data_IF_141414276967
#
_entry.id   IF_141414276967
#
_cell.length_a   1.000
_cell.length_b   1.000
_cell.length_c   1.000
_cell.angle_alpha   90.00
_cell.angle_beta   90.00
_cell.angle_gamma   90.00
#
_symmetry.space_group_name_H-M   'P 1'
#
loop_
_entity.id
_entity.type
_entity.pdbx_description
1 polymer ?
#
# COMPACT_ATOMS: atom_id res chain seq x y z
N UNK A 1 38.41 -3.85 -7.42
CA UNK A 1 37.32 -5.20 -7.12
C UNK A 1 35.90 -4.81 -7.63
N UNK A 2 35.80 -5.50 -9.17
CA UNK A 2 34.79 -5.10 -9.72
C UNK A 2 33.60 -6.22 -9.03
N UNK A 3 32.31 -5.45 -9.03
CA UNK A 3 31.35 -6.30 -8.77
C UNK A 3 30.59 -6.80 -10.17
N UNK A 4 30.55 -8.29 -9.55
CA UNK A 4 29.99 -8.74 -11.06
C UNK A 4 29.06 -8.32 -11.52
N UNK A 5 29.38 -7.55 -12.77
CA UNK A 5 28.03 -7.02 -13.50
C UNK A 5 26.75 -8.13 -13.61
N UNK A 6 26.84 -9.75 -13.45
CA UNK A 6 25.97 -10.58 -13.56
C UNK A 6 25.11 -10.50 -12.41
N UNK A 7 25.34 -9.77 -11.15
CA UNK A 7 24.90 -9.68 -10.02
C UNK A 7 23.89 -8.44 -10.12
N UNK A 8 24.13 -7.57 -10.93
CA UNK A 8 23.75 -6.20 -11.25
C UNK A 8 22.31 -6.50 -12.60
N UNK A 9 22.65 -7.11 -13.19
CA UNK A 9 21.64 -7.54 -14.78
C UNK A 9 20.59 -8.72 -13.92
N UNK A 10 20.67 -9.27 -13.20
CA UNK A 10 20.00 -10.38 -12.57
C UNK A 10 18.46 -9.67 -11.57
N UNK A 11 19.06 -8.65 -10.91
CA UNK A 11 18.46 -7.75 -9.92
C UNK A 11 17.21 -7.25 -11.11
N UNK A 12 17.58 -6.62 -11.93
CA UNK A 12 17.35 -5.45 -12.97
C UNK A 12 16.41 -6.38 -13.76
N UNK A 13 16.38 -7.44 -14.26
CA UNK A 13 15.56 -8.41 -15.12
C UNK A 13 14.32 -9.33 -14.32
N UNK A 14 14.77 -9.40 -12.85
CA UNK A 14 14.01 -9.53 -11.86
C UNK A 14 12.86 -8.95 -11.39
N UNK A 15 13.20 -7.31 -11.16
CA UNK A 15 12.85 -6.51 -10.87
C UNK A 15 11.55 -6.05 -12.56
N UNK A 16 12.18 -6.00 -13.57
CA UNK A 16 10.55 -5.72 -14.76
C UNK A 16 9.86 -7.28 -15.19
N UNK A 17 10.35 -8.63 -14.44
CA UNK A 17 9.65 -9.22 -15.02
C UNK A 17 8.67 -10.11 -13.81
N UNK A 18 8.97 -8.96 -12.68
CA UNK A 18 7.61 -9.11 -11.28
C UNK A 18 6.58 -9.00 -11.60
N UNK A 19 6.39 -8.28 -13.30
CA UNK A 19 4.75 -7.47 -13.65
C UNK A 19 4.59 -6.36 -13.25
N UNK A 20 5.17 -5.66 -13.33
CA UNK A 20 5.70 -4.11 -13.86
C UNK A 20 4.84 -3.89 -15.31
N UNK A 21 3.70 -3.69 -15.99
CA UNK A 21 3.29 -3.19 -17.17
C UNK A 21 4.39 -2.03 -17.44
N UNK A 22 5.08 -1.92 -18.29
CA UNK A 22 5.48 -1.12 -19.10
C UNK A 22 4.79 -0.40 -20.20
N UNK A 23 3.52 -0.18 -19.21
CA UNK A 23 2.25 0.53 -20.16
C UNK A 23 2.37 2.29 -20.16
N UNK A 24 2.89 2.62 -20.46
CA UNK A 24 2.83 4.27 -20.45
C UNK A 24 1.49 5.12 -20.03
N UNK A 25 0.43 3.74 -20.50
CA UNK A 25 -0.80 4.67 -20.59
C UNK A 25 -1.44 4.51 -19.37
N UNK A 26 -0.68 3.73 -18.57
CA UNK A 26 -1.26 2.93 -17.46
C UNK A 26 -1.15 3.81 -15.77
N UNK A 27 -0.68 5.21 -15.92
CA UNK A 27 -0.84 6.42 -15.00
C UNK A 27 -0.67 5.51 -13.75
N UNK A 28 0.00 4.40 -12.93
CA UNK A 28 -0.80 4.12 -11.81
C UNK A 28 -0.70 5.00 -10.64
N UNK A 29 -1.62 5.81 -10.36
CA UNK A 29 -1.93 6.31 -9.27
C UNK A 29 -2.49 5.64 -8.11
N UNK A 30 -1.38 5.24 -7.59
CA UNK A 30 -1.71 4.95 -6.42
C UNK A 30 -2.36 5.70 -5.23
N UNK A 31 -3.45 6.06 -5.41
CA UNK A 31 -4.62 6.89 -5.16
C UNK A 31 -4.48 6.71 -3.46
N UNK A 32 -3.64 7.09 -2.66
CA UNK A 32 -3.82 7.20 -1.17
C UNK A 32 -5.11 7.83 -1.04
N UNK A 33 -6.29 7.30 -0.54
CA UNK A 33 -7.03 7.83 0.27
C UNK A 33 -6.98 8.07 2.03
N UNK A 34 -7.18 9.19 1.95
CA UNK A 34 -6.17 10.13 3.36
C UNK A 34 -7.64 9.55 4.31
N UNK A 35 -6.44 9.15 5.49
CA UNK A 35 -7.14 8.86 6.60
C UNK A 35 -5.95 9.31 7.62
N UNK A 36 -6.88 10.82 8.02
CA UNK A 36 -6.75 11.04 9.52
C UNK A 36 -5.84 10.11 10.78
N UNK A 37 -4.93 10.26 11.09
CA UNK A 37 -4.57 9.89 12.45
C UNK A 37 -3.11 9.62 12.20
N UNK A 38 -2.39 8.81 11.73
CA UNK A 38 -1.37 8.15 11.03
C UNK A 38 -0.28 9.09 10.50
N UNK A 39 0.93 9.41 10.80
CA UNK A 39 1.93 9.88 10.07
C UNK A 39 1.65 9.04 8.56
N UNK A 40 0.87 9.57 7.60
CA UNK A 40 1.59 8.79 6.02
C UNK A 40 2.85 9.11 5.83
N UNK A 41 3.33 8.21 6.06
CA UNK A 41 5.37 8.45 5.64
C UNK A 41 5.10 8.01 4.09
N UNK A 42 3.80 8.33 3.29
CA UNK A 42 3.67 8.29 1.84
C UNK A 42 4.69 9.42 1.35
N UNK A 43 5.92 8.38 0.62
CA UNK A 43 6.78 9.69 -0.05
C UNK A 43 6.53 10.24 -1.33
N UNK A 44 5.05 9.69 -1.68
CA UNK A 44 4.28 10.25 -2.83
C UNK A 44 4.97 10.82 -4.29
N UNK A 45 5.26 9.44 -4.48
CA UNK A 45 6.59 9.35 -6.12
C UNK A 45 6.29 7.80 -6.71
N UNK A 46 6.07 8.53 -8.16
CA UNK A 46 6.45 7.55 -9.61
C UNK A 46 7.95 7.20 -9.45
N UNK A 47 8.61 6.07 -9.60
CA UNK A 47 9.24 5.21 -10.32
C UNK A 47 9.54 5.27 -11.57
N UNK A 48 9.66 6.18 -12.76
CA UNK A 48 9.40 5.72 -13.85
C UNK A 48 10.27 4.99 -14.26
N UNK A 49 10.05 4.41 -15.88
CA UNK A 49 10.97 3.13 -16.39
C UNK A 49 11.95 3.83 -16.76
N UNK A 50 12.40 4.97 -17.51
CA UNK A 50 13.66 5.70 -17.10
C UNK A 50 14.73 5.81 -15.70
N UNK A 51 13.98 5.47 -14.76
CA UNK A 51 14.65 5.36 -13.18
C UNK A 51 14.83 6.36 -12.58
N UNK A 52 14.18 7.65 -13.18
CA UNK A 52 13.83 8.74 -12.49
C UNK A 52 12.79 8.51 -11.35
N UNK A 53 12.83 8.90 -10.50
CA UNK A 53 11.53 9.49 -9.27
C UNK A 53 11.19 11.02 -9.34
N UNK A 54 9.90 10.89 -9.36
CA UNK A 54 9.04 11.92 -9.36
C UNK A 54 8.52 11.88 -7.58
N UNK A 55 8.73 13.33 -7.12
CA UNK A 55 8.09 13.63 -5.86
C UNK A 55 7.66 15.06 -5.46
N UNK A 56 6.27 15.32 -5.71
CA UNK A 56 5.95 16.35 -5.84
C UNK A 56 6.13 16.87 -7.11
N UNK A 57 6.62 18.23 -7.39
CA UNK A 57 7.42 19.21 -8.75
C UNK A 57 8.25 18.49 -8.85
N UNK A 58 9.35 17.67 -8.01
CA UNK A 58 10.73 17.11 -8.42
C UNK A 58 11.01 15.66 -9.05
N UNK A 59 11.41 16.12 -10.72
CA UNK A 59 11.56 14.82 -11.15
C UNK A 59 13.36 14.73 -11.76
N UNK A 60 14.00 13.74 -10.87
CA UNK A 60 15.19 13.68 -11.18
C UNK A 60 16.03 11.98 -10.62
N UNK A 61 16.65 11.72 -11.76
CA UNK A 61 17.57 10.45 -11.50
C UNK A 61 17.66 9.90 -10.30
N UNK A 62 17.00 8.69 -10.04
CA UNK A 62 17.11 8.19 -8.77
C UNK A 62 19.02 7.98 -7.75
N UNK A 63 19.73 7.82 -8.60
CA UNK A 63 21.33 8.07 -8.17
C UNK A 63 21.39 9.60 -7.84
N UNK A 64 20.81 10.71 -8.32
CA UNK A 64 21.21 11.84 -8.00
C UNK A 64 20.97 12.45 -6.28
N UNK A 65 19.56 11.39 -6.19
CA UNK A 65 19.04 11.91 -5.06
C UNK A 65 20.05 11.18 -3.75
N UNK A 66 20.23 12.31 -2.71
CA UNK A 66 20.76 12.27 -1.47
C UNK A 66 20.20 11.60 -0.33
N UNK A 67 20.70 11.10 0.12
CA UNK A 67 19.60 10.57 1.88
C UNK A 67 18.95 11.44 2.60
N UNK A 68 19.59 12.78 2.40
CA UNK A 68 18.37 13.95 3.18
C UNK A 68 16.91 14.21 2.65
N UNK A 69 17.04 13.76 0.90
CA UNK A 69 16.39 13.78 0.32
C UNK A 69 14.81 12.66 0.61
N UNK A 70 15.38 11.54 0.59
CA UNK A 70 14.52 10.64 0.98
C UNK A 70 13.10 10.82 2.24
N UNK A 71 13.76 11.70 2.89
CA UNK A 71 12.66 11.88 4.34
C UNK A 71 13.59 10.81 5.38
N UNK A 72 12.35 10.92 6.50
CA UNK A 72 12.97 10.01 7.75
C UNK A 72 11.43 9.25 7.16
N UNK A 73 11.89 7.88 7.13
CA UNK A 73 11.17 6.65 6.81
C UNK A 73 11.54 5.31 7.70
N UNK A 74 10.36 5.09 8.50
CA UNK A 74 10.96 3.84 9.57
C UNK A 74 12.36 2.97 8.76
N UNK A 75 11.86 2.59 7.43
CA UNK A 75 13.03 1.56 6.83
C UNK A 75 13.98 2.96 6.45
N UNK A 76 14.84 2.82 7.29
CA UNK A 76 15.86 3.40 6.92
C UNK A 76 16.66 3.60 5.56
N UNK A 77 17.01 4.24 5.19
CA UNK A 77 18.15 4.19 3.45
C UNK A 77 19.53 4.37 3.93
N UNK A 78 19.93 4.84 5.42
CA UNK A 78 21.60 4.43 5.70
C UNK A 78 22.17 3.59 5.66
N UNK A 79 23.59 3.73 4.73
CA UNK A 79 24.28 2.59 4.49
C UNK A 79 23.82 1.74 2.51
N UNK A 80 23.12 2.41 2.38
CA UNK A 80 22.26 2.65 1.23
C UNK A 80 23.03 2.81 0.07
N UNK A 81 24.09 2.61 -0.43
CA UNK A 81 24.84 3.58 -1.59
C UNK A 81 24.13 2.97 -2.76
N UNK A 82 23.97 1.58 -3.31
CA UNK A 82 24.06 0.77 -4.28
C UNK A 82 22.91 1.56 -5.33
N UNK A 83 22.64 1.82 -6.60
CA UNK A 83 21.49 2.48 -7.47
C UNK A 83 20.27 1.21 -7.35
N UNK A 84 20.28 0.15 -7.24
CA UNK A 84 19.34 -0.93 -7.37
C UNK A 84 19.25 -1.15 -5.78
N UNK A 85 19.92 -1.24 -5.12
CA UNK A 85 19.51 -1.01 -3.43
C UNK A 85 18.64 0.23 -3.14
N UNK A 86 19.23 1.41 -3.81
CA UNK A 86 18.15 2.22 -3.31
C UNK A 86 17.19 2.26 -4.24
N UNK A 87 16.77 1.54 -5.52
CA UNK A 87 15.27 1.75 -6.30
C UNK A 87 14.51 0.41 -5.58
N UNK A 88 15.29 -0.49 -4.67
CA UNK A 88 13.95 -1.02 -4.73
C UNK A 88 14.22 -0.47 -3.08
N UNK A 89 14.73 0.30 -2.10
CA UNK A 89 14.52 1.06 -1.01
C UNK A 89 13.27 1.99 -1.21
N UNK A 90 13.67 2.87 -2.30
CA UNK A 90 12.06 3.61 -2.80
C UNK A 90 10.78 2.75 -2.90
N UNK A 91 10.77 1.39 -3.92
CA UNK A 91 9.57 1.18 -3.97
C UNK A 91 9.03 0.65 -3.10
N UNK A 92 9.78 -0.01 -1.84
CA UNK A 92 9.37 -0.17 -0.18
C UNK A 92 8.83 1.03 0.27
N UNK A 93 9.51 2.21 0.88
CA UNK A 93 8.81 3.43 0.79
C UNK A 93 8.01 3.91 0.57
N UNK A 94 7.62 3.52 -0.95
CA UNK A 94 6.13 4.10 -1.60
C UNK A 94 5.39 2.99 -1.63
N UNK A 95 5.32 1.63 -0.49
CA UNK A 95 4.41 0.90 0.04
C UNK A 95 4.23 -0.43 -1.06
N UNK A 96 5.31 -0.60 -1.91
CA UNK A 96 5.52 -2.09 -2.60
C UNK A 96 6.21 -2.67 -2.43
N UNK A 97 5.59 -3.78 -1.30
CA UNK A 97 6.52 -4.88 -0.81
C UNK A 97 6.67 -5.89 -1.76
N UNK A 98 6.66 -5.75 -2.89
CA UNK A 98 6.69 -6.95 -3.78
C UNK A 98 8.04 -6.66 -3.86
N UNK A 99 8.61 -5.69 -3.76
CA UNK A 99 10.18 -6.22 -4.06
C UNK A 99 10.96 -6.27 -3.22
N UNK A 100 10.45 -7.17 -1.97
CA UNK A 100 11.22 -7.86 -1.17
C UNK A 100 11.63 -8.93 -1.53
N UNK A 101 10.80 -9.39 -2.55
CA UNK A 101 11.49 -11.03 -3.01
C UNK A 101 12.43 -10.87 -4.19
N UNK A 102 12.95 -10.09 -5.18
CA UNK A 102 14.18 -9.83 -5.76
C UNK A 102 15.16 -9.19 -5.08
N UNK A 103 15.15 -8.71 -3.87
CA UNK A 103 15.50 -8.73 -2.72
C UNK A 103 16.54 -9.64 -1.84
N UNK A 104 15.55 -10.35 -1.60
CA UNK A 104 16.20 -11.80 -1.22
C UNK A 104 16.82 -12.59 -2.11
N UNK A 105 16.73 -12.56 -3.32
CA UNK A 105 17.38 -13.40 -4.10
C UNK A 105 18.86 -12.42 -4.02
N UNK A 106 19.34 -11.43 -4.33
CA UNK A 106 19.93 -10.35 -3.84
C UNK A 106 21.33 -11.04 -2.80
N UNK A 107 20.37 -10.57 -1.28
CA UNK A 107 21.09 -10.87 -0.49
C UNK A 107 21.82 -12.40 -0.35
N UNK A 108 21.44 -13.13 -0.90
CA UNK A 108 21.79 -14.53 -1.00
C UNK A 108 23.49 -14.33 -1.86
N UNK A 109 23.74 -13.19 -2.62
CA UNK A 109 25.09 -13.32 -3.63
C UNK A 109 26.17 -12.84 -2.04
N UNK A 110 27.28 -12.22 -2.75
CA UNK A 110 28.27 -11.67 -2.32
C UNK A 110 28.84 -10.08 -2.60
N UNK A 111 29.02 -9.69 -1.64
CA UNK A 111 30.00 -8.12 -2.09
C UNK A 111 28.75 -7.16 -1.69
N UNK A 112 29.30 -6.03 -1.83
CA UNK A 112 28.35 -4.85 -1.13
C UNK A 112 26.79 -4.56 -1.25
N UNK A 113 26.39 -5.14 -2.50
CA UNK A 113 25.05 -5.33 -2.91
C UNK A 113 24.17 -6.05 -2.25
N UNK A 114 25.17 -7.17 -1.63
CA UNK A 114 24.29 -8.20 -1.67
C UNK A 114 24.23 -7.84 0.32
N UNK A 115 24.77 -7.02 1.07
CA UNK A 115 24.83 -6.81 1.91
C UNK A 115 23.83 -5.37 2.53
N UNK A 116 23.74 -4.95 1.20
CA UNK A 116 23.09 -3.61 1.66
C UNK A 116 21.91 -4.34 1.20
N UNK A 117 21.53 -5.14 0.37
CA UNK A 117 20.56 -6.08 0.14
C UNK A 117 19.40 -6.75 1.66
N UNK A 118 20.70 -7.86 1.92
CA UNK A 118 20.27 -7.93 3.36
C UNK A 118 20.33 -7.21 4.66
N UNK A 119 20.66 -6.05 4.23
CA UNK A 119 20.30 -4.72 5.40
C UNK A 119 18.48 -4.09 5.24
N UNK A 120 18.47 -4.10 3.82
CA UNK A 120 17.23 -3.51 3.76
C UNK A 120 16.08 -4.58 4.31
N UNK A 121 16.17 -5.80 3.54
CA UNK A 121 15.57 -6.71 4.64
C UNK A 121 15.19 -6.70 5.65
N UNK A 122 15.99 -6.82 6.43
CA UNK A 122 16.24 -6.82 8.31
C UNK A 122 15.34 -5.57 8.28
N UNK A 123 15.55 -4.46 7.81
CA UNK A 123 14.90 -3.39 8.18
C UNK A 123 13.26 -3.22 7.40
N UNK A 124 12.86 -4.11 6.47
CA UNK A 124 11.66 -4.07 6.23
C UNK A 124 10.93 -5.17 7.30
N UNK A 125 11.85 -6.15 7.22
CA UNK A 125 11.29 -7.26 8.59
C UNK A 125 10.46 -6.81 9.86
N UNK A 126 11.52 -5.41 10.51
CA UNK A 126 11.76 -5.00 12.01
C UNK A 126 10.42 -4.17 11.58
N UNK A 127 10.30 -3.25 10.59
CA UNK A 127 8.89 -2.01 10.32
C UNK A 127 7.63 -2.75 10.16
N UNK A 128 7.99 -4.04 10.06
CA UNK A 128 6.26 -4.75 9.80
C UNK A 128 6.25 -5.35 11.03
N UNK A 129 6.82 -6.17 11.81
CA UNK A 129 7.09 -6.04 13.35
C UNK A 129 6.03 -5.05 14.29
N UNK A 130 7.25 -3.71 13.89
CA UNK A 130 6.93 -2.65 14.71
C UNK A 130 5.47 -2.26 14.45
N UNK A 131 5.11 -2.27 13.19
CA UNK A 131 3.73 -1.94 12.73
C UNK A 131 2.58 -2.90 13.22
N UNK A 132 3.04 -4.12 13.67
CA UNK A 132 2.49 -5.17 14.12
C UNK A 132 2.27 -5.20 15.54
N UNK A 133 3.20 -4.73 16.34
CA UNK A 133 3.09 -4.40 17.94
C UNK A 133 2.07 -3.37 18.29
N UNK A 134 2.43 -2.01 17.18
CA UNK A 134 1.73 -1.17 17.49
C UNK A 134 0.06 -0.93 16.73
N UNK A 135 -0.55 -2.00 16.41
CA UNK A 135 -1.90 -2.31 16.07
C UNK A 135 -2.74 -3.04 17.43
N UNK A 136 -3.40 -2.19 17.74
CA UNK A 136 -4.79 -2.49 18.69
C UNK A 136 -5.53 -3.91 18.20
N UNK A 137 -4.94 -5.10 19.12
CA UNK A 137 -5.85 -6.42 18.99
C UNK A 137 -6.79 -6.69 20.28
N UNK A 138 -7.98 -7.04 20.25
CA UNK A 138 -9.03 -7.43 19.01
C UNK A 138 -9.22 -6.11 18.12
N UNK A 139 -9.21 -6.63 17.12
CA UNK A 139 -9.57 -5.81 16.19
C UNK A 139 -11.42 -5.29 16.36
N UNK A 140 -11.31 -4.03 17.02
CA UNK A 140 -12.60 -3.28 17.32
C UNK A 140 -13.40 -2.53 16.25
N UNK A 141 -13.05 -1.93 16.07
CA UNK A 141 -13.25 -0.85 14.71
C UNK A 141 -12.91 -0.94 13.03
N UNK A 142 -13.49 0.04 12.00
CA UNK A 142 -12.97 0.31 10.36
C UNK A 142 -11.57 0.40 10.66
N UNK A 143 -11.13 1.50 11.53
CA UNK A 143 -9.91 2.03 11.09
C UNK A 143 -8.84 1.20 11.70
N UNK A 144 -9.06 0.39 12.60
CA UNK A 144 -7.84 -0.74 13.13
C UNK A 144 -8.26 -2.25 11.95
N UNK A 145 -9.40 -2.27 11.40
CA UNK A 145 -9.48 -3.64 10.22
C UNK A 145 -8.56 -2.95 9.29
N UNK A 146 -8.86 -1.53 8.40
CA UNK A 146 -7.76 -1.39 7.12
C UNK A 146 -6.81 -1.26 7.82
N UNK A 147 -6.34 -0.69 8.74
CA UNK A 147 -4.71 -1.02 9.27
C UNK A 147 -4.57 -2.53 9.50
N UNK A 148 -5.08 -3.56 9.81
CA UNK A 148 -4.43 -4.79 10.18
C UNK A 148 -4.78 -5.42 8.70
N UNK A 149 -5.80 -5.01 7.32
CA UNK A 149 -5.67 -5.72 6.04
C UNK A 149 -4.33 -5.19 5.21
N UNK A 150 -4.37 -3.92 5.30
CA UNK A 150 -3.31 -3.05 4.96
C UNK A 150 -1.61 -3.99 5.03
N UNK A 151 -1.41 -4.26 6.77
CA UNK A 151 -0.79 -4.44 7.13
C UNK A 151 -0.48 -6.20 6.98
N UNK A 152 -1.21 -7.28 7.10
CA UNK A 152 -1.29 -8.16 6.32
C UNK A 152 -0.90 -8.69 4.67
N UNK A 153 -1.49 -7.45 4.05
CA UNK A 153 -1.36 -7.39 2.95
C UNK A 153 -0.05 -7.28 2.36
N UNK A 154 0.45 -6.59 3.06
CA UNK A 154 2.02 -6.33 3.34
C UNK A 154 2.95 -7.21 3.55
N UNK A 155 2.32 -7.95 4.55
CA UNK A 155 3.19 -8.92 5.11
C UNK A 155 3.65 -9.97 4.30
N UNK A 156 1.93 -10.21 3.66
CA UNK A 156 1.92 -11.46 2.58
C UNK A 156 2.86 -11.30 1.31
N UNK A 157 2.96 -10.07 0.45
CA UNK A 157 3.47 -9.84 -0.28
C UNK A 157 4.97 -9.65 -0.23
N UNK A 158 6.04 -9.45 1.17
CA UNK A 158 6.72 -9.75 1.08
C UNK A 158 7.60 -10.86 1.22
N UNK A 159 6.74 -11.92 1.48
CA UNK A 159 7.25 -13.45 1.34
C UNK A 159 8.34 -13.62 2.43
N UNK A 160 8.58 -12.61 3.69
CA UNK A 160 9.31 -12.90 4.65
C UNK A 160 8.86 -13.68 5.39
N UNK A 161 9.46 -15.34 5.90
CA UNK A 161 9.05 -16.78 6.66
C UNK A 161 8.80 -16.24 8.14
N UNK A 162 9.54 -15.04 8.55
CA UNK A 162 10.01 -14.80 10.26
C UNK A 162 8.60 -14.04 10.54
N UNK A 163 7.50 -13.62 9.83
CA UNK A 163 6.67 -13.15 9.79
C UNK A 163 5.26 -13.81 9.52
N UNK A 164 5.54 -15.08 9.48
CA UNK A 164 4.63 -16.11 9.41
C UNK A 164 3.61 -16.38 10.74
N UNK A 165 3.94 -16.09 12.26
CA UNK A 165 3.01 -15.80 13.09
C UNK A 165 2.28 -14.90 13.36
N UNK A 166 3.05 -13.92 13.02
CA UNK A 166 1.96 -12.13 12.78
C UNK A 166 0.86 -12.63 11.72
N UNK A 167 1.66 -13.07 10.57
CA UNK A 167 0.36 -13.27 9.25
C UNK A 167 -1.01 -14.06 10.02
N UNK A 168 -0.94 -15.30 10.70
CA UNK A 168 -1.52 -16.43 11.28
C UNK A 168 -2.86 -15.75 12.84
N UNK A 169 -1.71 -14.49 13.01
CA UNK A 169 -2.38 -13.72 14.20
C UNK A 169 -3.58 -13.05 13.16
N UNK A 170 -2.80 -11.95 12.32
CA UNK A 170 -3.91 -11.15 11.43
C UNK A 170 -4.70 -11.43 10.90
N UNK A 171 -4.87 -12.71 10.25
CA UNK A 171 -5.99 -13.73 10.17
C UNK A 171 -6.91 -13.77 10.54
N UNK A 172 -6.40 -14.45 11.92
CA UNK A 172 -7.78 -15.00 13.04
C UNK A 172 -8.28 -13.54 13.61
N UNK A 173 -7.12 -12.72 13.77
CA UNK A 173 -8.23 -11.54 14.26
C UNK A 173 -8.71 -10.55 13.21
N UNK A 174 -8.58 -10.64 11.86
CA UNK A 174 -9.83 -10.24 10.65
C UNK A 174 -10.54 -10.97 10.77
N UNK A 175 -10.62 -12.25 10.51
CA UNK A 175 -11.77 -13.08 10.68
C UNK A 175 -12.56 -12.89 11.88
N UNK A 176 -12.15 -12.88 12.96
CA UNK A 176 -12.79 -12.56 14.16
C UNK A 176 -13.84 -11.34 13.97
N UNK A 177 -12.88 -10.67 13.50
CA UNK A 177 -13.15 -8.73 13.62
C UNK A 177 -14.60 -8.64 11.92
N UNK A 178 -14.30 -9.77 11.23
CA UNK A 178 -15.32 -10.61 9.94
C UNK A 178 -16.91 -10.21 11.15
N UNK A 179 -16.97 -11.03 12.33
CA UNK A 179 -18.01 -11.86 12.52
C UNK A 179 -18.27 -10.87 13.87
N UNK A 180 -17.68 -10.02 14.30
CA UNK A 180 -18.65 -8.98 15.52
C UNK A 180 -19.22 -7.86 14.49
N UNK A 181 -21.24 -8.43 14.83
CA UNK A 181 -21.98 -7.79 14.09
C UNK A 181 -21.85 -6.34 13.30
N UNK A 182 -21.00 -5.22 14.76
CA UNK A 182 -20.95 -3.78 14.42
C UNK A 182 -20.11 -3.54 12.86
N UNK A 183 -19.00 -4.00 13.32
CA UNK A 183 -18.14 -3.88 12.11
C UNK A 183 -18.49 -4.92 10.50
N UNK A 184 -19.36 -5.93 10.49
CA UNK A 184 -19.51 -6.59 9.71
C UNK A 184 -20.65 -5.64 9.21
N UNK A 185 -21.26 -5.15 9.73
CA UNK A 185 -22.58 -3.72 9.11
C UNK A 185 -21.31 -2.56 8.80
N UNK A 186 -20.81 -2.18 9.37
CA UNK A 186 -19.64 -1.37 8.68
C UNK A 186 -18.86 -1.85 7.19
N UNK A 187 -18.34 -2.79 7.32
CA UNK A 187 -17.69 -3.64 6.13
C UNK A 187 -18.85 -3.64 5.10
N UNK A 188 -20.03 -3.99 5.51
CA UNK A 188 -20.86 -4.16 4.17
C UNK A 188 -21.51 -2.87 3.91
N UNK A 189 -21.81 -1.89 4.65
CA UNK A 189 -22.15 -0.39 4.05
C UNK A 189 -20.63 0.41 3.53
N UNK A 190 -19.69 -0.05 3.79
CA UNK A 190 -18.37 0.46 2.93
C UNK A 190 -18.49 -0.34 1.71
N UNK A 191 -18.88 -1.15 1.40
CA UNK A 191 -18.81 -1.84 0.18
C UNK A 191 -19.61 -1.70 -0.81
N UNK A 192 -20.94 -1.46 -0.09
CA UNK A 192 -22.52 -1.16 -0.60
C UNK A 192 -21.76 0.76 -1.17
N UNK A 193 -21.09 1.25 -0.35
CA UNK A 193 -20.93 2.80 -0.54
C UNK A 193 -20.11 3.05 -2.05
N UNK A 194 -19.12 2.05 -1.79
CA UNK A 194 -18.04 2.65 -2.97
C UNK A 194 -18.84 1.60 -4.50
N UNK A 195 -19.56 0.77 -4.48
CA UNK A 195 -19.91 0.35 -5.72
C UNK A 195 -21.19 1.32 -6.17
N UNK A 196 -21.71 1.85 -5.11
CA UNK A 196 -22.83 2.99 -5.56
C UNK A 196 -22.15 4.57 -6.13
N UNK A 197 -20.89 4.72 -5.48
CA UNK A 197 -20.05 5.93 -5.74
C UNK A 197 -19.71 5.90 -7.09
N UNK A 198 -18.88 4.47 -7.64
CA UNK A 198 -19.01 4.25 -9.09
C UNK A 198 -20.05 4.24 -10.03
N UNK A 199 -21.54 3.82 -9.65
CA UNK A 199 -22.90 4.07 -10.39
C UNK A 199 -22.97 5.78 -10.42
N UNK A 200 -22.62 6.54 -9.75
CA UNK A 200 -22.92 8.23 -9.81
C UNK A 200 -21.96 8.83 -10.89
N UNK A 201 -20.91 7.87 -11.48
CA UNK A 201 -20.32 8.95 -12.58
C UNK A 201 -20.43 8.32 -13.73
N UNK A 202 -21.44 7.40 -14.08
CA UNK A 202 -21.61 6.10 -14.99
C UNK A 202 -22.30 7.77 -15.94
N UNK A 203 -21.70 7.14 -17.55
CA UNK A 203 -22.62 8.20 -18.69
C UNK A 203 -24.45 7.54 -18.85
N UNK A 204 -24.59 6.36 -18.39
CA UNK A 204 -26.30 5.92 -18.55
C UNK A 204 -27.02 6.31 -17.18
N UNK A 205 -28.16 7.12 -17.33
CA UNK A 205 -29.29 7.64 -16.80
C UNK A 205 -29.26 6.87 -15.43
N UNK A 206 -29.62 5.96 -16.05
CA UNK A 206 -30.48 4.65 -15.42
C UNK A 206 -29.29 4.15 -13.97
N UNK A 207 -27.92 3.92 -14.72
CA UNK A 207 -27.32 3.53 -13.51
C UNK A 207 -26.92 4.57 -12.12
N UNK A 208 -27.67 6.17 -12.72
CA UNK A 208 -27.01 7.05 -11.69
C UNK A 208 -28.69 6.94 -10.76
N UNK A 209 -29.25 6.96 -11.69
CA UNK A 209 -30.53 6.94 -10.67
C UNK A 209 -30.67 5.72 -9.82
N UNK A 210 -30.42 3.97 -10.44
CA UNK A 210 -29.96 3.40 -9.67
C UNK A 210 -28.95 3.69 -8.49
N UNK A 211 -28.00 4.41 -8.57
CA UNK A 211 -27.22 4.84 -6.99
C UNK A 211 -27.54 6.07 -6.89
N UNK A 212 -28.67 6.48 -7.05
CA UNK A 212 -29.75 7.16 -5.87
C UNK A 212 -30.66 6.60 -5.18
N UNK A 213 -31.09 5.43 -5.31
CA UNK A 213 -32.21 4.49 -4.99
C UNK A 213 -31.29 3.56 -4.11
N UNK A 214 -30.18 3.20 -4.59
CA UNK A 214 -29.05 2.75 -3.51
C UNK A 214 -28.55 3.03 -2.16
N UNK A 215 -28.30 4.71 -2.64
CA UNK A 215 -27.75 5.62 -1.54
C UNK A 215 -28.97 5.67 -0.15
N UNK A 216 -29.99 5.63 -0.91
CA UNK A 216 -31.54 5.86 0.13
C UNK A 216 -31.61 4.86 1.01
N UNK A 217 -31.52 3.65 0.28
CA UNK A 217 -31.65 2.31 0.90
C UNK A 217 -30.47 1.91 1.90
N UNK A 218 -29.03 2.26 1.30
CA UNK A 218 -28.22 2.41 2.18
C UNK A 218 -27.92 3.10 3.67
N UNK A 219 -28.55 4.44 3.69
CA UNK A 219 -29.19 5.33 4.28
C UNK A 219 -29.98 4.72 5.39
N UNK A 220 -30.68 4.16 5.14
CA UNK A 220 -31.98 3.46 6.10
C UNK A 220 -32.14 2.48 6.36
N UNK A 221 -31.24 1.37 5.87
CA UNK A 221 -30.83 0.11 6.34
C UNK A 221 -29.75 0.23 6.99
N UNK A 222 -28.20 0.86 7.08
CA UNK A 222 -27.05 1.03 7.85
C UNK A 222 -27.00 2.36 8.39
N UNK A 223 -28.05 2.84 8.73
CA UNK A 223 -27.81 4.39 9.42
C UNK A 223 -26.80 4.73 10.04
N UNK A 224 -26.51 4.03 11.04
CA UNK A 224 -25.98 3.82 12.55
C UNK A 224 -24.25 3.78 12.00
N UNK A 225 -23.67 3.19 10.55
CA UNK A 225 -22.53 3.06 10.03
C UNK A 225 -22.11 4.37 9.50
N UNK A 226 -20.87 4.17 9.64
CA UNK A 226 -19.79 6.02 9.02
C UNK A 226 -20.53 5.28 7.73
N UNK A 227 -20.67 4.62 6.79
CA UNK A 227 -21.04 4.91 5.47
C UNK A 227 -22.38 4.89 5.02
N UNK A 228 -23.33 4.56 5.98
CA UNK A 228 -24.75 5.38 6.05
C UNK A 228 -24.81 6.44 6.13
N UNK A 229 -24.43 7.24 7.46
CA UNK A 229 -23.95 8.27 7.36
C UNK A 229 -23.71 9.04 6.55
N UNK A 230 -22.47 8.49 5.35
CA UNK A 230 -22.00 9.25 4.51
C UNK A 230 -22.66 9.11 2.99
N UNK A 231 -24.12 8.24 3.22
CA UNK A 231 -24.75 7.99 2.32
C UNK A 231 -25.88 9.13 1.90
N UNK A 232 -26.36 9.44 3.13
CA UNK A 232 -27.28 10.94 3.56
C UNK A 232 -26.64 12.01 2.95
N UNK A 233 -25.25 12.46 3.19
CA UNK A 233 -25.02 13.42 3.20
C UNK A 233 -24.26 13.43 0.90
N UNK A 234 -24.22 12.22 0.80
CA UNK A 234 -24.09 12.26 -1.15
C UNK A 234 -25.38 12.14 -1.53
N UNK A 235 -26.41 11.80 -0.92
CA UNK A 235 -28.15 11.64 -1.25
C UNK A 235 -28.04 13.42 -1.49
N UNK A 236 -27.84 14.19 -0.87
CA UNK A 236 -28.29 15.74 -0.58
C UNK A 236 -27.14 16.31 -1.23
N UNK A 237 -26.30 16.32 -1.77
CA UNK A 237 -25.59 16.62 -2.51
C UNK A 237 -25.97 16.36 -4.04
N UNK A 238 -26.62 15.17 -4.81
CA UNK A 238 -27.09 14.49 -5.43
C UNK A 238 -28.64 15.04 -5.84
N UNK A 239 -29.40 15.82 -4.57
CA UNK A 239 -30.83 16.57 -4.51
C UNK A 239 -30.26 17.97 -5.27
N UNK A 240 -29.08 18.58 -4.83
CA UNK A 240 -29.04 20.02 -5.13
C UNK A 240 -28.18 19.93 -6.62
N UNK A 241 -28.60 18.87 -7.55
CA UNK A 241 -27.92 18.68 -8.67
C UNK A 241 -29.05 18.79 -10.22
#
# INVERSE_FOLDING_TARGET
>A
MTTSDGDIQSLRSLLLRSGVPDDPASGVIFAGTPLTGARTYNLGGILNADGRAQRGNSLAPLQSWKPEQFGKHPISSEGITDVEAKRAWWYLTTGNYAAVAPLAQVARGRGEVAEQAQLLLERVEQHLIERFEKLSLPIANIATHDAAQRLFDHMQASGIRNLAQQQRTLTTELRNAARNPDLADELRARTAFFRLQELTIARNARERDQARDGFSQLASTLPNTKWGKRAVARLEVLSAQ
#
